data_IF_943230761743
#
_entry.id   IF_943230761743
#
_cell.length_a   1.000
_cell.length_b   1.000
_cell.length_c   1.000
_cell.angle_alpha   90.00
_cell.angle_beta   90.00
_cell.angle_gamma   90.00
#
_symmetry.space_group_name_H-M   'P 1'
#
loop_
_entity.id
_entity.type
_entity.pdbx_description
1 polymer ?
#
# COMPACT_ATOMS: atom_id res chain seq x y z
N UNK A 1 -28.24 14.88 21.12
CA UNK A 1 -27.74 14.74 19.91
C UNK A 1 -27.50 15.86 19.01
N UNK A 2 -26.04 15.73 18.90
CA UNK A 2 -25.98 16.97 18.46
C UNK A 2 -24.77 16.38 17.05
N UNK A 3 -25.26 16.41 16.17
CA UNK A 3 -24.37 15.69 14.69
C UNK A 3 -22.99 16.90 14.64
N UNK A 4 -21.94 16.54 15.08
CA UNK A 4 -20.94 17.28 14.59
C UNK A 4 -20.51 16.28 12.90
N UNK A 5 -20.58 17.63 12.26
CA UNK A 5 -19.98 17.25 10.51
C UNK A 5 -18.78 16.78 10.43
N UNK A 6 -18.03 16.06 9.73
CA UNK A 6 -16.70 16.19 9.64
C UNK A 6 -16.50 17.33 9.18
N UNK A 7 -15.36 18.05 10.08
CA UNK A 7 -14.77 19.00 9.78
C UNK A 7 -13.27 18.46 9.20
N UNK A 8 -13.59 18.26 7.55
CA UNK A 8 -12.28 18.30 6.39
C UNK A 8 -11.76 19.37 6.65
N UNK A 9 -10.73 19.31 7.54
CA UNK A 9 -9.50 20.49 7.61
C UNK A 9 -8.31 20.41 6.40
N UNK A 10 -9.17 21.18 5.52
CA UNK A 10 -8.32 21.79 4.11
C UNK A 10 -7.88 22.86 4.51
N UNK A 11 -6.92 22.75 5.46
CA UNK A 11 -6.62 24.21 5.71
C UNK A 11 -5.86 24.63 4.51
N UNK A 12 -6.46 25.70 3.82
CA UNK A 12 -5.77 26.26 2.54
C UNK A 12 -5.39 27.72 2.78
N UNK A 13 -4.21 27.20 3.16
CA UNK A 13 -3.01 28.46 3.35
C UNK A 13 -2.85 29.00 1.82
N UNK A 14 -3.73 30.14 1.87
CA UNK A 14 -3.84 30.97 1.26
C UNK A 14 -1.98 32.03 0.68
N UNK A 15 -1.44 31.18 0.38
CA UNK A 15 -0.23 31.60 -0.18
C UNK A 15 -0.29 33.06 -1.04
N UNK A 16 -0.02 34.55 -0.13
CA UNK A 16 -0.34 35.31 -0.37
C UNK A 16 1.17 35.73 -1.12
N UNK A 17 1.28 35.65 -2.17
CA UNK A 17 2.68 35.73 -2.82
C UNK A 17 2.99 36.74 -2.65
N UNK A 18 3.60 37.60 -1.86
CA UNK A 18 4.61 38.53 -1.86
C UNK A 18 4.90 38.78 -3.32
N UNK A 19 4.75 39.94 -3.30
CA UNK A 19 5.07 40.20 -5.05
C UNK A 19 6.38 41.16 -4.70
N UNK A 20 7.24 39.74 -5.25
CA UNK A 20 8.99 40.63 -5.62
C UNK A 20 8.86 41.80 -6.59
N UNK A 21 9.72 43.05 -6.18
CA UNK A 21 9.79 43.92 -6.85
C UNK A 21 10.71 43.64 -8.05
N UNK A 22 10.11 44.36 -9.13
CA UNK A 22 10.40 43.92 -10.99
C UNK A 22 11.71 44.56 -10.73
N UNK A 23 12.80 43.51 -10.53
CA UNK A 23 14.00 44.00 -10.77
C UNK A 23 14.12 43.12 -12.40
N UNK A 24 14.78 43.67 -13.63
CA UNK A 24 14.60 42.90 -14.73
C UNK A 24 15.18 41.23 -14.17
N UNK A 25 14.11 40.13 -14.33
CA UNK A 25 14.24 39.23 -14.37
C UNK A 25 14.51 38.17 -15.16
N UNK A 26 16.19 37.51 -15.20
CA UNK A 26 16.24 36.43 -16.03
C UNK A 26 15.28 35.41 -15.73
N UNK A 27 15.03 34.46 -16.58
CA UNK A 27 13.80 33.93 -16.47
C UNK A 27 14.54 32.74 -15.61
N UNK A 28 14.19 32.18 -14.37
CA UNK A 28 14.56 31.20 -13.86
C UNK A 28 14.61 30.15 -14.14
N UNK A 29 16.25 29.31 -14.28
CA UNK A 29 15.97 27.97 -14.97
C UNK A 29 15.02 27.30 -14.35
N UNK A 30 14.54 27.30 -13.42
CA UNK A 30 13.57 26.62 -12.74
C UNK A 30 11.99 26.77 -13.53
N UNK A 31 11.33 26.09 -13.48
CA UNK A 31 10.07 26.49 -14.38
C UNK A 31 9.50 27.05 -12.47
N UNK A 32 8.14 27.51 -12.77
CA UNK A 32 7.28 27.77 -12.16
C UNK A 32 6.71 26.88 -11.00
N UNK A 33 6.47 25.56 -11.72
CA UNK A 33 6.20 24.39 -11.05
C UNK A 33 7.06 24.06 -10.17
N UNK A 34 8.42 23.95 -10.97
CA UNK A 34 9.98 22.87 -10.18
C UNK A 34 10.23 23.75 -8.90
N UNK A 35 9.72 24.90 -8.96
CA UNK A 35 9.77 25.88 -7.92
C UNK A 35 9.00 25.49 -6.35
N UNK A 36 7.40 25.53 -7.12
CA UNK A 36 6.75 25.38 -5.77
C UNK A 36 6.86 24.25 -5.44
N UNK A 37 7.15 23.01 -6.05
CA UNK A 37 7.32 21.27 -5.59
C UNK A 37 8.80 21.54 -4.69
N UNK A 38 9.83 22.27 -4.88
CA UNK A 38 11.12 22.68 -4.29
C UNK A 38 10.97 23.08 -2.64
N UNK A 39 10.45 24.15 -3.06
CA UNK A 39 9.68 25.35 -1.87
C UNK A 39 9.20 24.78 -1.17
N UNK A 40 8.30 23.88 -1.67
CA UNK A 40 6.62 23.49 -1.16
C UNK A 40 7.27 22.16 -0.15
N UNK A 41 7.84 21.33 -0.94
CA UNK A 41 8.88 20.16 0.05
C UNK A 41 9.61 21.03 1.53
N UNK A 42 10.41 21.56 0.89
CA UNK A 42 11.30 22.32 2.61
C UNK A 42 10.22 22.71 3.52
N UNK A 43 9.26 23.13 2.95
CA UNK A 43 8.52 23.60 3.79
C UNK A 43 7.49 22.70 4.99
N UNK A 44 7.24 21.90 3.92
CA UNK A 44 6.11 20.68 4.03
C UNK A 44 7.17 19.71 5.43
N UNK A 45 8.25 19.64 4.91
CA UNK A 45 9.05 19.16 5.52
C UNK A 45 9.45 19.82 7.05
N UNK A 46 10.00 20.50 7.06
CA UNK A 46 9.78 21.46 8.08
C UNK A 46 8.97 22.40 8.93
N UNK A 47 7.54 22.02 8.88
CA UNK A 47 6.32 22.26 9.17
C UNK A 47 5.64 21.15 10.30
N UNK A 48 5.84 20.06 9.29
CA UNK A 48 5.00 18.94 9.44
C UNK A 48 5.41 17.74 10.07
N UNK A 49 6.68 17.26 9.56
CA UNK A 49 7.32 16.54 10.24
C UNK A 49 7.31 15.89 11.63
N UNK A 50 6.77 15.24 12.22
CA UNK A 50 6.55 14.71 13.19
C UNK A 50 7.64 14.70 14.62
N UNK A 51 8.29 15.34 14.34
CA UNK A 51 10.01 16.01 15.37
C UNK A 51 10.46 17.32 14.67
N UNK A 52 11.17 18.26 15.60
CA UNK A 52 11.87 18.84 15.03
C UNK A 52 12.91 18.83 13.63
N UNK A 53 12.90 19.58 12.58
CA UNK A 53 13.57 19.43 11.65
C UNK A 53 15.25 20.46 11.90
N UNK A 54 16.43 19.32 11.31
CA UNK A 54 17.58 20.57 11.80
C UNK A 54 17.59 21.16 9.90
N UNK A 55 17.45 22.86 10.10
CA UNK A 55 17.35 23.19 8.86
C UNK A 55 19.12 23.03 8.11
N UNK A 56 20.08 22.98 9.01
CA UNK A 56 21.18 22.79 8.26
C UNK A 56 21.39 21.84 7.84
N UNK A 57 20.86 20.55 8.40
CA UNK A 57 21.08 19.02 7.73
C UNK A 57 20.19 19.07 6.60
N UNK A 58 18.79 19.58 6.58
CA UNK A 58 18.17 19.53 5.48
C UNK A 58 18.84 20.57 3.93
N UNK A 59 19.32 21.57 3.94
CA UNK A 59 19.87 21.97 3.52
C UNK A 59 21.40 21.06 2.19
N UNK A 60 21.64 20.94 3.83
CA UNK A 60 23.04 20.22 3.18
C UNK A 60 22.87 18.78 2.11
N UNK A 61 21.89 18.33 3.09
CA UNK A 61 20.80 16.87 2.28
C UNK A 61 20.62 17.53 0.84
N UNK A 62 19.91 18.36 0.03
CA UNK A 62 19.62 18.45 -0.69
C UNK A 62 21.33 18.70 -1.78
N UNK A 63 21.74 19.21 -1.14
CA UNK A 63 23.31 19.72 -1.78
C UNK A 63 24.16 18.44 -1.66
N UNK A 64 24.06 17.76 -0.96
CA UNK A 64 24.91 16.35 -1.08
C UNK A 64 24.58 15.42 -2.38
N UNK A 65 22.79 15.33 -2.33
CA UNK A 65 21.94 14.57 -3.09
C UNK A 65 22.23 14.76 -4.64
N UNK A 66 22.07 15.92 -4.67
CA UNK A 66 21.98 16.76 -6.24
C UNK A 66 23.89 16.11 -6.92
N UNK A 67 24.95 16.82 -5.80
CA UNK A 67 26.01 16.38 -6.18
C UNK A 67 26.57 14.47 -6.14
N UNK A 68 25.85 13.94 -5.38
CA UNK A 68 26.12 12.56 -5.77
C UNK A 68 25.46 12.18 -6.96
N UNK A 69 23.74 12.74 -7.23
CA UNK A 69 22.97 12.17 -8.69
C UNK A 69 23.61 12.84 -9.80
N UNK A 70 24.63 14.05 -9.85
CA UNK A 70 25.14 14.16 -11.12
C UNK A 70 26.67 13.29 -10.65
N UNK A 71 27.26 13.08 -9.92
CA UNK A 71 28.37 11.88 -10.37
C UNK A 71 27.97 10.59 -10.82
N UNK A 72 26.88 10.33 -10.48
CA UNK A 72 26.33 8.94 -10.85
C UNK A 72 25.75 9.12 -12.36
N UNK A 73 25.40 9.97 -12.63
CA UNK A 73 25.11 9.93 -14.21
C UNK A 73 26.58 11.11 -15.27
N UNK A 74 27.74 10.71 -14.84
CA UNK A 74 29.02 11.00 -15.60
C UNK A 74 29.22 12.50 -15.43
N UNK A 75 28.59 12.94 -14.35
CA UNK A 75 29.41 14.78 -14.23
C UNK A 75 30.42 14.59 -13.02
N UNK A 76 31.64 13.61 -13.20
CA UNK A 76 32.45 13.90 -12.15
C UNK A 76 32.97 14.96 -11.56
N UNK A 77 32.91 16.12 -12.30
CA UNK A 77 33.25 17.37 -11.13
C UNK A 77 32.25 18.49 -10.91
N UNK A 78 31.13 17.65 -10.40
CA UNK A 78 30.16 18.29 -10.10
C UNK A 78 30.67 19.15 -8.48
N UNK A 79 30.46 20.42 -8.10
CA UNK A 79 30.41 21.00 -7.36
C UNK A 79 29.45 22.34 -6.86
N UNK A 80 28.77 22.31 -5.86
CA UNK A 80 28.27 23.25 -5.64
C UNK A 80 28.56 23.94 -4.03
N UNK A 81 28.09 25.21 -4.01
CA UNK A 81 28.44 25.60 -2.67
C UNK A 81 28.13 25.35 -1.62
N UNK A 82 28.30 25.48 -0.36
CA UNK A 82 27.43 25.28 0.69
C UNK A 82 26.36 26.05 1.32
N UNK A 83 25.39 25.62 1.99
CA UNK A 83 24.36 26.49 2.38
C UNK A 83 24.20 27.32 4.06
N UNK A 84 24.03 28.01 4.01
CA UNK A 84 23.93 28.30 5.59
C UNK A 84 22.64 28.57 6.37
N UNK A 85 22.27 27.49 6.62
CA UNK A 85 20.40 27.99 7.56
C UNK A 85 20.63 29.04 8.32
N UNK A 86 19.18 29.76 8.03
CA UNK A 86 19.23 30.37 9.26
C UNK A 86 18.12 30.49 10.20
N UNK A 87 17.48 30.93 10.92
CA UNK A 87 16.19 30.37 11.90
C UNK A 87 14.70 30.72 10.80
N UNK A 88 15.12 31.43 10.02
CA UNK A 88 13.82 31.64 9.00
C UNK A 88 13.79 30.59 7.67
N UNK A 89 12.76 30.05 8.07
CA UNK A 89 12.19 28.60 7.16
C UNK A 89 11.89 29.47 5.52
N UNK A 90 11.53 30.79 5.26
CA UNK A 90 11.36 31.06 3.68
C UNK A 90 12.49 31.82 3.27
N UNK A 91 13.46 32.53 4.31
CA UNK A 91 14.96 32.81 3.89
C UNK A 91 15.58 31.48 3.52
N UNK A 92 15.72 30.26 3.70
CA UNK A 92 15.86 28.96 3.53
C UNK A 92 15.69 28.46 2.45
N UNK A 93 14.58 28.45 2.45
CA UNK A 93 13.82 27.60 0.92
C UNK A 93 14.05 28.90 -0.50
N UNK A 94 13.99 30.07 0.08
CA UNK A 94 14.91 30.91 -0.78
C UNK A 94 15.91 30.56 -1.28
N UNK A 95 16.99 30.52 -0.59
CA UNK A 95 18.32 30.29 -0.76
C UNK A 95 18.87 28.78 -1.37
N UNK A 96 17.75 27.88 -1.06
CA UNK A 96 18.04 26.38 -2.08
C UNK A 96 17.16 26.70 -3.22
N UNK A 97 16.02 27.26 -3.13
CA UNK A 97 15.89 27.61 -4.85
C UNK A 97 16.82 28.25 -5.49
N UNK A 98 17.83 29.75 -5.14
CA UNK A 98 18.78 29.68 -6.04
C UNK A 98 20.34 28.31 -6.09
N UNK A 99 20.58 27.62 -5.05
CA UNK A 99 21.59 26.49 -5.43
C UNK A 99 20.51 25.82 -6.28
N UNK A 100 19.03 25.06 -6.34
CA UNK A 100 19.03 24.18 -7.46
C UNK A 100 18.81 25.27 -8.58
N UNK A 101 18.68 26.21 -8.80
CA UNK A 101 18.79 27.47 -10.27
C UNK A 101 19.76 27.15 -10.71
N UNK A 102 21.27 27.12 -9.81
CA UNK A 102 21.97 27.24 -10.31
C UNK A 102 22.86 25.90 -10.57
N UNK A 103 22.45 24.87 -10.12
CA UNK A 103 22.82 23.78 -10.61
C UNK A 103 22.00 23.23 -11.83
N UNK A 104 20.69 23.50 -11.83
CA UNK A 104 20.11 23.50 -13.03
C UNK A 104 20.87 24.13 -14.71
N UNK A 105 21.26 25.08 -14.19
CA UNK A 105 21.75 25.93 -15.21
C UNK A 105 23.22 25.85 -15.40
N UNK A 106 23.87 25.13 -14.28
CA UNK A 106 25.01 24.69 -14.84
C UNK A 106 25.24 23.12 -15.08
N UNK A 107 24.41 22.23 -14.86
CA UNK A 107 24.55 20.34 -15.03
C UNK A 107 23.59 20.21 -15.70
N UNK A 108 22.02 21.08 -15.76
CA UNK A 108 20.86 19.89 -16.83
C UNK A 108 21.51 19.89 -18.12
N UNK A 109 22.19 20.69 -18.90
CA UNK A 109 22.43 20.43 -20.36
C UNK A 109 23.73 19.38 -20.70
N UNK A 110 24.13 18.98 -19.23
CA UNK A 110 25.07 17.94 -19.42
C UNK A 110 24.61 16.64 -19.24
N UNK A 111 23.10 16.57 -18.99
CA UNK A 111 22.22 15.37 -18.54
C UNK A 111 21.45 14.99 -19.73
N UNK A 112 20.84 13.61 -19.73
CA UNK A 112 20.20 13.07 -20.69
C UNK A 112 18.68 12.74 -19.73
N UNK A 113 17.53 12.81 -20.70
CA UNK A 113 16.15 13.04 -19.88
C UNK A 113 16.51 11.12 -19.64
N UNK A 114 15.38 10.87 -18.65
CA UNK A 114 15.15 9.30 -18.14
C UNK A 114 13.98 9.31 -17.80
N UNK A 115 13.14 7.63 -18.45
CA UNK A 115 12.02 7.67 -18.16
C UNK A 115 11.00 9.06 -18.37
N UNK A 116 11.34 10.05 -19.57
CA UNK A 116 10.78 11.50 -19.72
C UNK A 116 10.82 12.15 -18.84
N UNK A 117 11.71 12.12 -17.94
CA UNK A 117 12.24 13.27 -16.60
C UNK A 117 12.80 14.07 -17.47
N UNK A 118 13.00 15.65 -17.52
CA UNK A 118 13.72 16.56 -17.68
C UNK A 118 15.11 16.51 -16.75
N UNK A 119 16.04 16.82 -17.45
CA UNK A 119 17.40 17.11 -16.91
C UNK A 119 17.11 17.94 -15.57
N UNK A 120 16.33 19.14 -15.54
CA UNK A 120 15.78 19.86 -14.48
C UNK A 120 15.49 19.48 -13.73
N UNK A 121 14.27 19.01 -13.76
CA UNK A 121 13.37 18.00 -12.94
C UNK A 121 14.11 17.24 -12.35
N UNK A 122 15.03 15.95 -12.93
CA UNK A 122 16.02 15.28 -12.06
C UNK A 122 17.10 15.68 -10.76
N UNK A 123 17.43 16.94 -11.31
CA UNK A 123 18.46 17.75 -10.43
C UNK A 123 17.37 18.59 -9.16
N UNK A 124 16.22 18.70 -9.63
CA UNK A 124 15.29 19.11 -9.29
C UNK A 124 14.95 17.95 -7.55
N UNK A 125 14.33 17.11 -7.90
CA UNK A 125 14.04 15.74 -7.70
C UNK A 125 15.04 15.11 -6.81
N UNK A 126 16.27 15.40 -6.68
CA UNK A 126 17.25 14.98 -6.30
C UNK A 126 17.66 15.64 -5.20
N UNK A 127 17.39 17.16 -5.17
CA UNK A 127 16.95 18.24 -4.08
C UNK A 127 16.67 17.75 -3.28
N UNK A 128 14.98 17.76 -3.59
CA UNK A 128 13.66 17.57 -2.71
C UNK A 128 14.01 15.94 -2.15
N UNK A 129 14.95 14.66 -2.66
CA UNK A 129 15.07 13.60 -1.86
C UNK A 129 16.37 13.71 -0.80
N UNK A 130 16.98 14.50 -1.19
CA UNK A 130 18.30 15.14 -0.41
C UNK A 130 17.52 16.22 0.81
N UNK A 131 16.86 16.77 0.53
CA UNK A 131 16.30 17.38 1.77
C UNK A 131 15.26 16.66 2.92
N UNK A 132 14.36 15.63 2.01
CA UNK A 132 13.39 14.61 2.30
C UNK A 132 14.92 13.55 3.65
N UNK A 133 15.72 13.36 2.64
CA UNK A 133 16.67 11.99 3.60
C UNK A 133 17.28 12.68 4.60
N UNK A 134 16.96 13.95 4.84
CA UNK A 134 18.08 14.20 6.12
C UNK A 134 17.60 13.95 7.30
N UNK A 135 16.30 13.81 7.31
CA UNK A 135 15.60 13.32 8.59
C UNK A 135 15.60 11.67 8.89
N UNK A 136 16.55 11.60 8.50
CA UNK A 136 17.02 10.03 8.59
C UNK A 136 15.60 8.95 8.73
N UNK A 137 14.42 9.40 8.43
CA UNK A 137 13.16 8.49 8.55
C UNK A 137 13.53 7.49 7.71
N UNK A 138 12.88 6.41 7.32
CA UNK A 138 12.89 5.59 6.33
C UNK A 138 11.45 5.63 5.71
N UNK A 139 10.17 6.54 6.17
CA UNK A 139 9.50 7.10 5.52
C UNK A 139 8.76 8.11 4.78
N UNK A 140 10.06 8.83 5.53
CA UNK A 140 10.17 10.24 5.00
C UNK A 140 10.58 9.89 3.43
N UNK A 141 10.25 10.43 2.73
CA UNK A 141 10.66 10.32 0.99
C UNK A 141 10.01 10.89 0.19
N UNK A 142 10.60 11.08 -0.98
CA UNK A 142 10.14 11.53 -2.54
C UNK A 142 9.51 10.69 -2.95
N UNK A 143 8.78 11.10 -4.09
CA UNK A 143 8.33 9.88 -4.59
C UNK A 143 7.88 10.19 -6.01
N UNK A 144 8.27 9.88 -7.24
CA UNK A 144 8.50 10.21 -8.73
C UNK A 144 7.38 9.45 -9.00
N UNK A 145 6.63 10.75 -9.94
CA UNK A 145 5.38 10.44 -10.70
C UNK A 145 5.21 8.61 -10.71
N UNK A 146 5.68 7.53 -11.19
CA UNK A 146 5.72 6.51 -11.49
C UNK A 146 5.70 6.11 -10.26
N UNK A 147 6.46 6.25 -9.20
CA UNK A 147 6.52 5.70 -7.98
C UNK A 147 5.11 5.85 -6.93
N UNK A 148 4.56 7.18 -7.25
CA UNK A 148 3.21 7.74 -6.60
C UNK A 148 1.93 6.94 -7.15
N UNK A 149 2.41 7.09 -8.25
CA UNK A 149 1.27 5.98 -9.43
C UNK A 149 1.00 4.98 -8.72
N UNK A 150 2.08 4.30 -8.33
CA UNK A 150 2.07 2.70 -8.09
C UNK A 150 1.43 2.56 -6.83
N UNK A 151 2.05 3.41 -5.54
CA UNK A 151 1.37 3.71 -4.67
C UNK A 151 0.22 3.69 -4.30
N UNK A 152 -0.63 4.71 -5.49
CA UNK A 152 -2.15 4.95 -5.28
C UNK A 152 -2.77 3.57 -5.78
N UNK A 153 -1.92 2.91 -6.83
CA UNK A 153 -2.87 1.75 -7.08
C UNK A 153 -2.46 0.76 -6.37
N UNK A 154 -1.60 0.48 -5.38
CA UNK A 154 -1.38 -0.69 -4.50
C UNK A 154 -2.28 0.05 -2.79
N UNK A 155 -2.92 1.25 -2.91
CA UNK A 155 -3.67 1.60 -1.68
C UNK A 155 -5.08 1.30 -2.25
N UNK A 156 -5.54 1.65 -3.30
CA UNK A 156 -6.97 1.57 -3.76
C UNK A 156 -7.38 0.71 -4.13
N UNK A 157 -6.88 -0.63 -3.72
CA UNK A 157 -7.06 -1.81 -4.48
C UNK A 157 -6.39 -1.80 -6.10
N UNK A 158 -5.85 -2.56 -6.60
CA UNK A 158 -5.04 -2.63 -7.57
C UNK A 158 -6.23 -2.52 -8.84
N UNK A 159 -7.05 -1.49 -9.02
CA UNK A 159 -7.39 -1.30 -10.38
C UNK A 159 -6.59 -1.29 -11.65
N UNK A 160 -6.32 -2.61 -12.17
CA UNK A 160 -5.74 -2.67 -13.70
C UNK A 160 -6.78 -2.98 -14.78
N UNK A 161 -6.58 -2.83 -16.09
CA UNK A 161 -7.10 -3.24 -17.26
C UNK A 161 -6.64 -4.38 -17.59
N UNK A 162 -8.21 -5.56 -17.61
CA UNK A 162 -7.93 -7.00 -17.26
C UNK A 162 -8.84 -7.86 -17.73
N UNK A 163 -8.91 -8.70 -17.45
CA UNK A 163 -10.21 -10.03 -18.25
C UNK A 163 -11.12 -10.30 -17.21
N UNK A 164 -10.05 -10.25 -15.53
CA UNK A 164 -10.96 -10.92 -14.41
C UNK A 164 -11.28 -11.99 -13.94
N UNK A 165 -10.08 -12.55 -14.04
CA UNK A 165 -10.16 -13.97 -13.15
C UNK A 165 -8.96 -14.29 -12.06
N UNK A 166 -8.80 -15.22 -11.29
CA UNK A 166 -7.43 -15.36 -11.16
C UNK A 166 -6.98 -16.88 -11.49
N UNK A 167 -5.75 -17.20 -11.79
CA UNK A 167 -5.15 -17.92 -12.62
C UNK A 167 -3.84 -18.44 -11.82
N UNK A 168 -3.82 -20.47 -12.05
CA UNK A 168 -2.27 -20.93 -11.59
C UNK A 168 -1.87 -21.54 -12.90
N UNK A 169 -0.47 -21.36 -13.62
CA UNK A 169 0.08 -22.12 -14.22
C UNK A 169 0.13 -23.72 -13.63
N UNK A 170 -0.59 -24.44 -15.09
CA UNK A 170 0.01 -25.80 -14.31
C UNK A 170 0.99 -26.10 -15.19
N UNK A 171 2.39 -26.65 -14.96
CA UNK A 171 3.09 -27.17 -15.31
C UNK A 171 3.29 -28.70 -16.43
N UNK A 172 2.16 -29.09 -15.51
CA UNK A 172 2.03 -30.74 -16.35
C UNK A 172 0.80 -30.56 -17.87
N UNK A 173 0.09 -29.72 -17.54
CA UNK A 173 -0.69 -29.33 -18.44
C UNK A 173 -0.49 -28.20 -19.78
N UNK A 174 0.63 -27.92 -19.49
CA UNK A 174 1.31 -26.46 -19.90
C UNK A 174 0.32 -25.33 -20.33
N UNK A 175 -0.93 -25.62 -19.15
CA UNK A 175 -1.85 -24.61 -19.52
C UNK A 175 -2.38 -23.55 -18.33
N UNK A 176 -3.31 -22.33 -18.09
CA UNK A 176 -3.39 -21.83 -16.81
C UNK A 176 -4.49 -21.91 -16.71
N UNK A 177 -4.85 -22.88 -14.96
CA UNK A 177 -6.47 -23.25 -14.63
C UNK A 177 -6.38 -22.08 -14.10
N UNK A 178 -8.05 -21.82 -14.31
CA UNK A 178 -8.68 -21.12 -14.16
C UNK A 178 -9.29 -21.06 -12.28
N UNK A 179 -8.73 -20.47 -11.67
CA UNK A 179 -9.33 -20.81 -10.19
C UNK A 179 -10.52 -19.91 -9.72
N UNK A 180 -10.98 -18.87 -9.68
CA UNK A 180 -11.91 -18.06 -9.78
C UNK A 180 -12.41 -17.25 -11.24
N UNK A 181 -13.49 -16.70 -11.42
CA UNK A 181 -14.14 -15.24 -12.28
C UNK A 181 -14.38 -14.62 -11.41
N UNK A 182 -14.14 -13.23 -11.65
CA UNK A 182 -15.04 -11.90 -10.97
C UNK A 182 -16.35 -12.17 -12.17
N UNK A 183 -17.48 -11.77 -10.39
CA UNK A 183 -18.97 -12.00 -11.26
C UNK A 183 -19.37 -10.89 -11.72
N UNK A 184 -20.10 -10.61 -12.40
CA UNK A 184 -19.91 -9.33 -13.37
C UNK A 184 -19.02 -9.01 -13.90
N UNK A 185 -17.66 -9.36 -14.00
CA UNK A 185 -16.83 -9.55 -14.94
C UNK A 185 -16.44 -9.22 -16.11
N UNK A 186 -15.57 -9.35 -16.32
CA UNK A 186 -15.77 -9.25 -18.14
C UNK A 186 -15.64 -10.94 -18.86
N UNK A 187 -14.79 -12.15 -18.21
CA UNK A 187 -14.63 -12.99 -18.11
C UNK A 187 -15.91 -13.68 -17.61
N UNK A 188 -16.84 -13.33 -16.58
CA UNK A 188 -18.34 -13.84 -16.56
C UNK A 188 -19.05 -13.67 -17.83
N UNK A 189 -19.08 -12.23 -17.79
CA UNK A 189 -19.82 -12.14 -19.44
C UNK A 189 -20.28 -12.84 -20.45
N UNK A 190 -18.57 -13.62 -20.77
CA UNK A 190 -18.67 -14.23 -21.81
C UNK A 190 -18.46 -16.18 -21.35
N UNK A 191 -18.95 -16.05 -20.38
CA UNK A 191 -18.63 -17.63 -19.51
C UNK A 191 -18.17 -18.28 -19.31
N UNK A 192 -16.67 -17.55 -18.80
CA UNK A 192 -15.84 -18.63 -18.18
C UNK A 192 -16.10 -18.53 -16.84
N UNK A 193 -15.64 -20.17 -16.36
CA UNK A 193 -15.72 -20.85 -15.14
C UNK A 193 -14.63 -20.83 -14.28
N UNK A 194 -14.75 -21.21 -13.36
CA UNK A 194 -13.37 -22.03 -12.33
C UNK A 194 -13.66 -23.54 -13.14
N UNK A 195 -12.02 -23.77 -12.79
CA UNK A 195 -11.83 -25.21 -13.80
C UNK A 195 -11.32 -25.01 -15.06
N UNK A 196 -12.09 -23.72 -15.60
CA UNK A 196 -11.73 -23.88 -17.45
C UNK A 196 -9.77 -24.17 -17.01
N UNK A 197 -9.52 -24.56 -18.25
CA UNK A 197 -7.85 -24.39 -18.66
C UNK A 197 -7.81 -23.70 -19.72
N UNK A 198 -6.95 -22.62 -19.74
CA UNK A 198 -6.20 -21.46 -21.03
C UNK A 198 -5.33 -22.10 -21.47
N UNK A 199 -5.81 -22.57 -22.91
CA UNK A 199 -4.48 -22.94 -23.76
C UNK A 199 -3.91 -22.40 -24.54
N UNK A 200 -4.48 -21.08 -25.08
CA UNK A 200 -3.52 -20.06 -25.50
C UNK A 200 -4.47 -18.73 -25.50
N UNK A 201 -3.73 -17.93 -25.83
CA UNK A 201 -4.12 -15.94 -25.52
C UNK A 201 -3.79 -15.32 -26.84
N UNK A 202 -4.47 -14.64 -27.57
CA UNK A 202 -4.19 -14.37 -28.60
C UNK A 202 -3.91 -14.81 -29.88
N UNK A 203 -3.76 -16.02 -29.79
CA UNK A 203 -3.22 -17.22 -30.77
C UNK A 203 -1.74 -18.06 -30.59
N UNK A 204 -1.56 -17.43 -29.14
CA UNK A 204 0.14 -18.21 -28.85
C UNK A 204 -0.62 -18.95 -27.68
N UNK A 205 0.59 -20.31 -28.19
CA UNK A 205 -0.09 -21.28 -26.73
C UNK A 205 0.64 -20.43 -25.56
N UNK A 206 0.05 -21.40 -23.98
CA UNK A 206 1.07 -21.06 -23.48
C UNK A 206 1.82 -21.46 -22.58
N UNK A 207 2.09 -22.63 -23.47
CA UNK A 207 3.75 -23.58 -23.27
C UNK A 207 4.54 -22.32 -24.01
N UNK A 208 4.20 -22.36 -25.34
CA UNK A 208 5.29 -20.83 -25.58
C UNK A 208 4.96 -19.61 -25.11
N UNK A 209 4.35 -19.17 -24.73
CA UNK A 209 3.85 -17.59 -23.70
C UNK A 209 5.13 -18.15 -22.57
N UNK A 210 5.38 -19.04 -21.81
CA UNK A 210 6.26 -19.47 -20.62
C UNK A 210 7.00 -19.83 -20.76
N UNK A 211 7.61 -20.27 -21.95
CA UNK A 211 8.62 -20.96 -22.10
C UNK A 211 10.32 -19.98 -21.67
N UNK A 212 10.26 -18.89 -21.69
CA UNK A 212 11.45 -18.20 -21.05
C UNK A 212 11.00 -18.44 -19.54
N UNK A 213 10.60 -18.68 -19.05
CA UNK A 213 10.06 -19.02 -17.80
C UNK A 213 10.69 -20.43 -17.00
N UNK A 214 10.80 -21.07 -17.87
CA UNK A 214 11.07 -22.35 -17.33
C UNK A 214 12.64 -22.59 -17.32
N UNK A 215 13.36 -21.45 -17.96
CA UNK A 215 14.66 -21.54 -17.60
C UNK A 215 15.32 -21.38 -16.11
N UNK A 216 14.48 -20.50 -15.42
CA UNK A 216 14.52 -20.33 -13.79
C UNK A 216 14.74 -21.79 -13.29
N UNK A 217 15.85 -22.12 -12.59
CA UNK A 217 15.73 -22.78 -11.65
C UNK A 217 15.04 -23.15 -10.47
N UNK A 218 14.80 -21.73 -9.69
CA UNK A 218 14.17 -21.86 -8.11
C UNK A 218 12.56 -21.69 -8.85
N UNK A 219 12.13 -22.44 -8.20
CA UNK A 219 10.52 -22.75 -8.37
C UNK A 219 9.96 -21.17 -8.13
N UNK A 220 10.10 -20.66 -7.00
CA UNK A 220 9.46 -19.13 -6.58
C UNK A 220 9.76 -18.23 -7.57
N UNK A 221 10.53 -17.82 -8.23
CA UNK A 221 11.52 -17.26 -9.11
C UNK A 221 10.74 -17.58 -10.47
N UNK A 222 10.53 -19.16 -11.21
CA UNK A 222 9.71 -19.23 -12.47
C UNK A 222 8.38 -18.73 -11.90
N UNK A 223 7.86 -19.12 -10.98
CA UNK A 223 6.16 -18.84 -10.54
C UNK A 223 6.29 -17.07 -10.76
N UNK A 224 6.99 -16.69 -10.25
CA UNK A 224 6.93 -15.12 -10.18
C UNK A 224 7.16 -14.88 -12.10
N UNK A 225 8.20 -15.19 -12.45
CA UNK A 225 8.28 -15.37 -13.82
C UNK A 225 7.17 -15.57 -14.91
N UNK A 226 6.52 -16.61 -14.59
CA UNK A 226 5.21 -16.86 -15.13
C UNK A 226 3.99 -15.77 -15.02
N UNK A 227 4.03 -15.88 -13.51
CA UNK A 227 2.64 -14.52 -13.79
C UNK A 227 2.90 -13.51 -13.86
N UNK A 228 4.29 -12.65 -14.19
CA UNK A 228 4.84 -11.19 -14.75
C UNK A 228 4.22 -11.52 -16.26
N UNK A 229 4.80 -12.96 -17.16
CA UNK A 229 4.44 -13.08 -18.14
C UNK A 229 3.07 -12.87 -18.99
N UNK A 230 2.22 -13.52 -17.59
CA UNK A 230 0.66 -14.02 -18.17
C UNK A 230 -0.02 -12.88 -18.04
N UNK A 231 0.67 -12.21 -16.86
CA UNK A 231 -0.11 -10.65 -16.61
C UNK A 231 -0.05 -9.66 -17.59
N UNK A 232 0.78 -9.63 -18.00
CA UNK A 232 1.25 -8.91 -19.56
C UNK A 232 0.62 -9.13 -20.36
N UNK A 233 0.28 -10.34 -20.97
CA UNK A 233 -1.28 -10.33 -21.91
C UNK A 233 -2.53 -10.22 -21.35
N UNK A 234 -2.77 -11.06 -20.39
CA UNK A 234 -4.10 -10.24 -19.93
C UNK A 234 -4.68 -9.29 -19.16
N UNK A 235 -3.49 -8.85 -19.00
CA UNK A 235 -3.79 -7.03 -18.75
C UNK A 235 -3.88 -6.27 -19.56
N UNK A 236 -4.03 -5.03 -19.85
CA UNK A 236 -3.85 -3.84 -21.09
C UNK A 236 -5.08 -2.79 -20.71
N UNK A 237 -5.31 -1.78 -21.41
CA UNK A 237 -5.62 -0.62 -21.08
C UNK A 237 -7.44 -1.48 -21.24
N UNK A 238 -8.12 -0.86 -20.53
CA UNK A 238 -9.86 -0.72 -20.63
C UNK A 238 -10.47 -0.55 -21.57
N UNK A 239 -11.29 -1.44 -22.36
CA UNK A 239 -11.35 -1.36 -23.56
C UNK A 239 -11.33 -1.72 -25.06
N UNK A 240 -9.88 -2.44 -24.70
CA UNK A 240 -8.56 -3.42 -25.62
C UNK A 240 -9.31 -5.12 -25.54
N UNK A 241 -9.16 -5.68 -26.13
CA UNK A 241 -9.54 -7.12 -26.23
C UNK A 241 -8.31 -7.84 -26.65
N UNK A 242 -8.36 -9.18 -25.79
CA UNK A 242 -7.85 -10.54 -25.67
C UNK A 242 -8.49 -11.62 -26.09
N UNK A 243 -7.96 -12.55 -26.83
CA UNK A 243 -8.58 -13.91 -27.29
C UNK A 243 -8.25 -15.04 -26.41
N UNK A 244 -8.80 -15.62 -25.77
CA UNK A 244 -8.77 -16.92 -25.18
C UNK A 244 -9.13 -18.24 -25.66
N UNK A 245 -8.31 -19.04 -25.70
CA UNK A 245 -8.77 -20.39 -26.22
C UNK A 245 -8.78 -21.32 -25.33
N UNK A 246 -9.96 -21.51 -24.86
CA UNK A 246 -10.37 -22.62 -23.38
C UNK A 246 -10.96 -23.50 -23.30
N UNK A 247 -10.61 -24.81 -22.77
CA UNK A 247 -10.61 -25.90 -22.44
C UNK A 247 -11.46 -26.18 -21.27
N UNK A 248 -12.75 -27.03 -21.38
CA UNK A 248 -13.89 -27.33 -20.30
C UNK A 248 -14.00 -28.60 -20.12
N UNK A 249 -13.97 -29.78 -19.38
CA UNK A 249 -14.06 -30.82 -18.82
C UNK A 249 -13.53 -31.89 -19.98
N UNK A 250 -12.01 -31.28 -20.44
CA UNK A 250 -11.42 -32.50 -21.82
C UNK A 250 -11.87 -31.60 -22.87
N UNK A 251 -12.71 -30.87 -22.88
CA UNK A 251 -13.20 -30.61 -24.70
C UNK A 251 -13.00 -29.01 -24.95
N UNK A 252 -12.48 -28.93 -25.62
CA UNK A 252 -12.32 -27.47 -26.29
C UNK A 252 -13.38 -26.51 -27.11
N UNK A 253 -13.62 -25.56 -26.16
CA UNK A 253 -14.63 -24.27 -26.57
C UNK A 253 -14.53 -23.16 -27.86
N UNK A 254 -15.52 -23.29 -28.12
CA UNK A 254 -14.88 -21.93 -28.95
C UNK A 254 -14.20 -20.63 -28.85
N UNK A 255 -13.55 -20.40 -29.66
CA UNK A 255 -11.91 -19.11 -28.47
C UNK A 255 -13.06 -17.96 -28.33
N UNK A 256 -13.00 -17.31 -26.85
CA UNK A 256 -13.80 -16.74 -26.59
C UNK A 256 -12.96 -14.84 -26.72
N UNK A 257 -13.71 -13.88 -27.32
CA UNK A 257 -12.98 -12.94 -27.05
C UNK A 257 -13.55 -11.84 -25.80
N UNK A 258 -12.86 -11.37 -24.82
CA UNK A 258 -12.74 -10.80 -23.88
C UNK A 258 -12.34 -9.32 -23.90
N UNK A 259 -13.02 -8.11 -24.06
CA UNK A 259 -13.02 -6.57 -23.72
C UNK A 259 -12.46 -6.38 -22.03
N UNK A 260 -11.34 -5.75 -22.15
CA UNK A 260 -10.50 -5.84 -20.78
C UNK A 260 -11.71 -4.42 -20.20
N UNK A 261 -11.64 -4.96 -19.22
CA UNK A 261 -12.41 -3.33 -18.38
C UNK A 261 -11.58 -2.87 -17.05
N UNK A 262 -12.00 -2.21 -16.07
CA UNK A 262 -11.07 -2.08 -15.07
C UNK A 262 -11.74 -2.95 -14.22
N UNK A 263 -10.49 -3.94 -13.49
CA UNK A 263 -11.04 -4.81 -12.44
C UNK A 263 -10.16 -4.20 -11.52
N UNK A 264 -11.10 -4.40 -10.55
CA UNK A 264 -10.76 -3.97 -8.75
C UNK A 264 -10.45 -5.63 -8.08
N UNK A 265 -9.07 -5.62 -8.15
CA UNK A 265 -8.63 -7.12 -7.36
C UNK A 265 -9.45 -6.51 -5.22
N UNK A 266 -10.19 -7.30 -5.86
CA UNK A 266 -10.87 -7.36 -3.96
C UNK A 266 -9.80 -7.18 -2.74
N UNK A 267 -9.55 -5.90 -2.03
CA UNK A 267 -8.83 -6.48 -1.04
C UNK A 267 -9.27 -6.90 0.14
N UNK A 268 -10.50 -7.41 0.32
CA UNK A 268 -10.89 -9.00 0.91
C UNK A 268 -11.53 -9.83 0.48
N UNK A 269 -10.85 -11.28 0.62
CA UNK A 269 -11.84 -12.42 0.19
C UNK A 269 -11.91 -12.85 1.60
N UNK A 270 -12.84 -13.88 1.36
CA UNK A 270 -13.15 -14.63 2.37
C UNK A 270 -13.89 -16.53 1.84
N UNK A 271 -13.98 -17.32 3.03
CA UNK A 271 -14.36 -18.37 2.52
C UNK A 271 -15.17 -18.89 3.99
N UNK A 272 -16.28 -19.91 3.94
CA UNK A 272 -16.73 -20.77 5.19
C UNK A 272 -15.42 -21.84 5.60
N UNK A 273 -14.84 -22.35 6.55
CA UNK A 273 -14.11 -23.13 6.74
C UNK A 273 -15.35 -24.41 7.37
N UNK A 274 -14.66 -25.77 8.41
CA UNK A 274 -15.18 -26.48 8.78
C UNK A 274 -15.48 -26.07 10.09
N UNK A 275 -16.98 -26.13 10.80
CA UNK A 275 -17.13 -25.64 12.26
C UNK A 275 -18.31 -24.84 11.92
N UNK A 276 -18.17 -24.10 11.04
CA UNK A 276 -19.10 -22.92 10.67
C UNK A 276 -18.31 -21.58 10.97
N UNK A 277 -16.92 -21.47 10.82
CA UNK A 277 -15.64 -20.41 10.75
C UNK A 277 -15.83 -20.00 9.68
N UNK A 278 -16.17 -18.43 9.52
CA UNK A 278 -15.69 -17.49 8.50
C UNK A 278 -14.35 -16.87 8.54
N UNK A 279 -13.68 -17.55 7.80
CA UNK A 279 -12.55 -17.20 7.04
C UNK A 279 -12.47 -15.64 6.16
N UNK A 280 -11.29 -15.12 6.69
CA UNK A 280 -11.44 -13.71 6.32
C UNK A 280 -9.79 -13.31 6.29
N UNK A 281 -9.31 -13.02 4.75
CA UNK A 281 -8.27 -12.20 4.25
C UNK A 281 -8.76 -10.89 3.99
N UNK A 282 -7.37 -10.09 4.59
CA UNK A 282 -7.28 -8.88 4.06
C UNK A 282 -5.95 -7.99 3.79
N UNK A 283 -6.16 -7.90 2.07
CA UNK A 283 -4.62 -7.98 1.77
C UNK A 283 -3.87 -6.36 1.93
N UNK A 284 -5.13 -5.53 2.26
CA UNK A 284 -4.35 -4.20 2.27
C UNK A 284 -5.82 -3.38 2.64
N UNK A 285 -5.74 -2.43 3.65
CA UNK A 285 -6.48 -1.56 3.45
C UNK A 285 -6.52 -0.46 2.93
N UNK A 286 -7.68 -0.56 1.92
CA UNK A 286 -8.09 0.44 1.17
C UNK A 286 -9.16 1.34 1.16
N UNK A 287 -9.49 2.41 0.28
CA UNK A 287 -10.61 2.74 0.31
C UNK A 287 -11.90 2.11 0.22
N UNK A 288 -12.23 0.65 -0.10
CA UNK A 288 -13.57 -0.47 -0.59
C UNK A 288 -13.14 -1.14 0.52
N UNK A 289 -11.98 -1.68 1.17
CA UNK A 289 -11.78 -2.89 2.67
C UNK A 289 -12.70 -2.76 3.44
N UNK A 290 -13.54 -1.66 3.69
CA UNK A 290 -14.04 -1.67 4.71
C UNK A 290 -15.51 -2.40 4.47
N UNK A 291 -15.98 -1.33 2.95
CA UNK A 291 -17.19 -1.80 1.92
C UNK A 291 -16.82 -3.23 2.08
N UNK A 292 -16.21 -3.95 1.44
CA UNK A 292 -15.64 -5.49 1.21
C UNK A 292 -15.96 -6.27 2.14
N UNK A 293 -15.43 -5.79 3.21
CA UNK A 293 -15.42 -6.10 4.68
C UNK A 293 -16.83 -6.84 5.48
N UNK A 294 -17.77 -5.95 5.25
CA UNK A 294 -19.01 -5.71 5.87
C UNK A 294 -19.23 -7.08 4.78
N UNK A 295 -19.51 -6.58 3.43
CA UNK A 295 -19.94 -7.82 2.54
C UNK A 295 -20.16 -9.09 2.42
N UNK A 296 -18.60 -9.58 3.08
CA UNK A 296 -17.96 -10.41 3.09
C UNK A 296 -18.72 -11.50 4.63
N UNK A 297 -18.42 -10.41 5.61
CA UNK A 297 -19.13 -10.62 6.83
C UNK A 297 -20.31 -11.13 6.76
N UNK A 298 -21.63 -9.93 6.04
CA UNK A 298 -23.15 -11.02 5.78
C UNK A 298 -22.87 -11.73 5.08
N UNK A 299 -22.13 -12.08 4.10
CA UNK A 299 -22.28 -13.10 3.11
C UNK A 299 -22.07 -14.49 4.37
N UNK A 300 -21.04 -14.31 4.91
CA UNK A 300 -20.48 -15.50 6.04
C UNK A 300 -21.55 -16.15 6.96
N UNK A 301 -22.28 -14.40 7.25
CA UNK A 301 -23.56 -14.96 8.75
C UNK A 301 -24.33 -15.20 8.27
N UNK A 302 -25.07 -15.15 6.80
CA UNK A 302 -26.30 -15.91 5.90
C UNK A 302 -25.75 -17.29 5.68
N UNK A 303 -24.79 -17.85 5.84
CA UNK A 303 -24.02 -19.02 5.56
C UNK A 303 -24.17 -20.33 7.50
N UNK A 304 -24.64 -18.87 8.28
CA UNK A 304 -24.47 -19.39 9.57
C UNK A 304 -22.97 -19.47 10.62
N UNK A 305 -22.21 -19.03 9.90
CA UNK A 305 -20.66 -18.32 10.64
C UNK A 305 -21.07 -18.55 12.06
N UNK A 306 -20.27 -19.34 12.90
CA UNK A 306 -20.23 -18.96 14.78
C UNK A 306 -19.46 -18.33 15.40
N UNK A 307 -18.25 -18.27 14.48
CA UNK A 307 -17.22 -17.30 14.80
C UNK A 307 -15.91 -17.20 13.37
N UNK A 308 -14.93 -16.09 13.71
CA UNK A 308 -14.11 -15.68 12.70
C UNK A 308 -12.87 -15.70 12.87
N UNK A 309 -12.31 -15.77 11.99
CA UNK A 309 -10.56 -15.23 11.54
C UNK A 309 -10.46 -14.49 10.81
N UNK A 310 -9.66 -13.70 11.18
CA UNK A 310 -9.38 -12.43 10.37
C UNK A 310 -7.84 -12.52 10.16
N UNK A 311 -7.90 -12.72 8.54
CA UNK A 311 -6.20 -12.54 8.59
C UNK A 311 -5.26 -11.63 7.48
N UNK A 312 -4.58 -10.82 8.96
CA UNK A 312 -3.64 -9.65 8.40
C UNK A 312 -2.28 -10.07 8.30
N UNK A 313 -1.77 -11.38 8.23
CA UNK A 313 -0.82 -11.46 7.41
C UNK A 313 -0.11 -11.56 6.53
N UNK A 314 1.00 -10.73 6.59
CA UNK A 314 1.94 -10.40 5.15
C UNK A 314 1.44 -9.00 4.93
N UNK A 315 -0.18 -8.26 5.28
CA UNK A 315 -0.85 -7.60 5.29
C UNK A 315 0.09 -5.98 6.00
N UNK A 316 1.07 -5.08 4.81
CA UNK A 316 1.63 -3.99 4.87
C UNK A 316 0.98 -2.85 5.81
N UNK A 317 -0.01 -2.60 5.78
CA UNK A 317 -1.47 -1.63 6.16
C UNK A 317 -2.16 -0.68 4.76
N UNK A 318 -2.13 0.10 5.21
CA UNK A 318 -2.86 1.21 4.13
C UNK A 318 -3.52 2.82 5.18
N UNK A 319 -4.39 2.63 4.15
CA UNK A 319 -5.03 4.38 4.61
C UNK A 319 -5.71 4.17 6.51
N UNK A 320 -5.38 5.05 7.39
CA UNK A 320 -5.71 5.37 8.68
C UNK A 320 -7.27 4.68 9.09
N UNK A 321 -7.85 5.76 7.81
CA UNK A 321 -9.30 5.95 7.98
C UNK A 321 -10.03 4.13 7.79
N UNK A 322 -9.57 3.62 6.90
CA UNK A 322 -9.91 2.03 6.28
C UNK A 322 -9.38 1.56 7.65
N UNK A 323 -8.31 1.57 8.56
CA UNK A 323 -8.07 0.41 9.87
C UNK A 323 -9.08 0.89 10.74
N UNK A 324 -9.65 2.38 11.10
CA UNK A 324 -10.88 2.63 12.21
C UNK A 324 -12.06 1.88 11.73
N UNK A 325 -12.26 2.11 10.13
CA UNK A 325 -13.32 1.34 9.67
C UNK A 325 -13.80 0.28 9.98
N UNK A 326 -12.65 -0.69 9.15
CA UNK A 326 -12.37 -2.34 9.75
C UNK A 326 -12.39 -2.79 11.45
N UNK A 327 -11.95 -1.70 11.91
CA UNK A 327 -11.76 -2.60 13.47
C UNK A 327 -13.26 -2.23 13.39
N UNK A 328 -13.52 -0.83 13.74
CA UNK A 328 -15.34 -0.86 14.23
C UNK A 328 -16.40 -2.18 13.73
N UNK A 329 -16.11 -3.02 12.58
CA UNK A 329 -17.05 -3.87 12.64
C UNK A 329 -17.26 -5.21 13.28
N UNK A 330 -16.08 -4.86 14.35
CA UNK A 330 -15.48 -5.63 15.45
C UNK A 330 -15.79 -5.23 16.60
N UNK A 331 -15.37 -3.59 17.11
CA UNK A 331 -15.69 -3.25 18.21
C UNK A 331 -16.72 -2.36 18.24
N UNK A 332 -17.50 -2.04 19.50
CA UNK A 332 -18.88 -1.76 19.25
C UNK A 332 -18.85 -0.58 19.65
N UNK A 333 -17.92 0.22 20.77
CA UNK A 333 -17.85 1.67 20.97
C UNK A 333 -16.55 1.33 21.80
N UNK A 334 -15.69 2.85 21.99
CA UNK A 334 -14.58 3.37 22.47
C UNK A 334 -13.45 3.62 21.55
N UNK A 335 -11.98 3.72 21.87
CA UNK A 335 -11.65 3.96 21.19
C UNK A 335 -10.90 2.26 20.36
N UNK A 336 -10.30 3.24 19.21
CA UNK A 336 -9.63 2.27 18.02
C UNK A 336 -8.15 2.85 18.08
N UNK A 337 -7.91 4.06 18.07
CA UNK A 337 -6.27 4.40 17.52
C UNK A 337 -6.59 5.48 18.93
N UNK A 338 -4.88 6.29 18.59
CA UNK A 338 -4.67 7.86 19.01
C UNK A 338 -3.62 8.19 18.73
N UNK A 339 -3.77 9.79 17.67
CA UNK A 339 -2.28 9.99 17.36
C UNK A 339 -2.06 11.24 17.42
N UNK A 340 -0.59 10.76 17.02
CA UNK A 340 -0.05 12.41 18.74
C UNK A 340 0.74 12.88 17.25
N UNK A 341 0.68 13.90 16.91
CA UNK A 341 1.36 14.68 15.92
C UNK A 341 2.85 15.75 17.06
N UNK A 342 3.45 16.51 16.43
CA UNK A 342 4.69 17.08 17.30
C UNK A 342 3.91 18.37 17.89
N UNK A 343 2.76 19.01 17.47
CA UNK A 343 2.20 19.52 18.11
C UNK A 343 1.70 19.17 20.10
N UNK A 344 2.07 18.02 19.93
CA UNK A 344 1.44 17.19 21.10
C UNK A 344 0.17 17.32 21.33
N UNK A 345 -0.83 16.97 20.44
CA UNK A 345 -2.59 17.25 19.65
C UNK A 345 -2.60 15.63 19.82
N UNK A 346 -3.04 15.10 20.98
CA UNK A 346 -3.79 13.39 20.49
C UNK A 346 -5.19 14.03 20.05
N UNK A 347 -5.15 12.91 18.64
CA UNK A 347 -6.24 12.82 18.04
C UNK A 347 -6.66 11.76 18.66
N UNK A 348 -8.08 11.62 19.19
CA UNK A 348 -8.67 9.63 19.46
C UNK A 348 -9.45 9.41 18.21
N UNK A 349 -9.37 8.48 17.73
CA UNK A 349 -10.61 7.94 17.04
C UNK A 349 -11.18 6.85 17.44
N UNK A 350 -12.90 6.42 17.94
CA UNK A 350 -13.60 5.91 18.26
C UNK A 350 -14.11 4.99 16.76
N UNK A 351 -14.68 3.93 17.37
CA UNK A 351 -15.44 2.90 16.97
C UNK A 351 -17.01 3.69 16.21
N UNK A 352 -17.08 3.46 14.57
CA UNK A 352 -18.81 4.03 14.83
C UNK A 352 -19.80 3.12 14.96
N UNK A 353 -20.11 2.53 15.65
CA UNK A 353 -20.87 1.84 16.00
C UNK A 353 -21.47 0.60 14.93
N UNK A 354 -20.68 0.31 13.78
CA UNK A 354 -21.75 -0.39 12.62
C UNK A 354 -20.97 -2.06 13.22
N UNK A 355 -20.58 -2.32 14.48
CA UNK A 355 -20.08 -3.99 14.83
C UNK A 355 -20.97 -4.73 14.73
N UNK A 356 -20.75 -6.17 13.78
CA UNK A 356 -21.44 -7.21 13.78
C UNK A 356 -21.98 -7.54 15.12
N UNK A 357 -22.75 -8.48 15.17
CA UNK A 357 -23.09 -9.45 16.62
C UNK A 357 -21.61 -10.01 17.23
N UNK A 358 -21.49 -9.60 18.27
CA UNK A 358 -20.35 -10.28 18.79
C UNK A 358 -20.23 -11.90 18.71
N UNK A 359 -19.23 -12.31 18.26
CA UNK A 359 -18.72 -13.63 17.65
C UNK A 359 -17.30 -14.09 18.18
N UNK A 360 -16.52 -15.30 19.06
CA UNK A 360 -15.05 -15.55 18.33
C UNK A 360 -14.51 -15.02 17.61
N UNK A 361 -13.46 -14.25 18.00
CA UNK A 361 -12.78 -13.44 16.93
C UNK A 361 -10.80 -14.01 16.97
N UNK A 362 -10.29 -14.79 15.95
CA UNK A 362 -9.07 -15.03 16.06
C UNK A 362 -8.52 -13.80 15.48
N UNK A 363 -7.51 -13.35 15.20
CA UNK A 363 -6.91 -12.37 14.07
C UNK A 363 -5.42 -13.10 13.85
N UNK A 364 -5.05 -13.58 12.74
CA UNK A 364 -4.08 -14.22 12.60
C UNK A 364 -2.86 -13.09 12.11
N UNK A 365 -1.64 -12.94 12.36
CA UNK A 365 -0.75 -12.02 12.54
C UNK A 365 0.88 -12.51 12.44
N UNK A 366 1.99 -11.73 11.64
CA UNK A 366 2.96 -12.24 11.40
C UNK A 366 3.95 -10.97 11.28
N UNK A 367 5.30 -11.03 11.20
CA UNK A 367 6.54 -10.21 11.10
C UNK A 367 6.05 -9.40 9.77
N UNK A 368 5.38 -9.38 8.79
CA UNK A 368 4.96 -8.16 7.82
C UNK A 368 3.48 -7.81 8.13
N UNK A 369 3.22 -7.97 9.24
CA UNK A 369 1.83 -7.49 9.92
C UNK A 369 1.81 -6.01 10.24
N UNK A 370 1.92 -4.89 9.28
CA UNK A 370 2.34 -3.48 9.48
C UNK A 370 1.42 -2.34 9.69
N UNK A 371 1.45 -1.36 10.15
CA UNK A 371 1.23 0.02 10.09
C UNK A 371 -0.65 -0.24 10.23
N UNK A 372 -1.93 0.08 9.32
CA UNK A 372 -3.28 -0.11 9.59
C UNK A 372 -3.52 -1.29 9.65
N UNK A 373 -2.76 -2.69 9.83
CA UNK A 373 -2.97 -3.79 10.12
C UNK A 373 -2.67 -3.60 11.79
N UNK A 374 -1.85 -2.74 12.21
CA UNK A 374 -1.36 -3.57 13.50
C UNK A 374 -2.44 -2.27 14.81
N UNK A 375 -2.53 -1.15 13.87
CA UNK A 375 -3.85 -0.69 14.53
C UNK A 375 -5.05 -1.42 14.53
N UNK A 376 -5.77 -2.20 13.45
CA UNK A 376 -6.95 -3.23 14.05
C UNK A 376 -6.17 -4.36 14.18
N UNK A 377 -5.22 -4.92 14.85
CA UNK A 377 -4.54 -5.89 15.83
C UNK A 377 -4.79 -5.22 16.55
N UNK A 378 -3.38 -4.03 17.04
CA UNK A 378 -3.75 -3.69 18.21
C UNK A 378 -4.96 -3.30 19.33
N UNK A 379 -6.35 -2.49 18.56
CA UNK A 379 -7.49 -2.10 18.80
C UNK A 379 -8.79 -3.23 19.43
N UNK A 380 -8.81 -4.51 18.61
CA UNK A 380 -8.85 -6.19 19.12
C UNK A 380 -8.34 -6.44 19.90
N UNK A 381 -6.95 -6.58 20.22
CA UNK A 381 -6.45 -7.30 21.22
C UNK A 381 -6.52 -6.12 22.78
N UNK A 382 -6.56 -4.81 22.24
CA UNK A 382 -6.91 -3.90 24.01
C UNK A 382 -8.21 -3.58 24.37
N UNK A 383 -9.35 -3.91 23.10
CA UNK A 383 -10.55 -3.86 23.85
C UNK A 383 -10.83 -5.52 24.38
N UNK A 384 -10.40 -6.63 23.71
CA UNK A 384 -10.54 -7.41 24.27
C UNK A 384 -11.03 -8.77 23.77
N UNK A 385 -11.95 -8.06 22.06
CA UNK A 385 -12.97 -8.55 21.40
C UNK A 385 -12.30 -10.02 20.50
N UNK A 386 -10.93 -10.14 20.47
CA UNK A 386 -10.95 -10.90 20.02
C UNK A 386 -9.20 -11.26 20.53
N UNK A 387 -8.39 -12.42 19.65
CA UNK A 387 -7.25 -12.63 20.18
C UNK A 387 -6.22 -13.00 19.31
N UNK A 388 -4.87 -12.89 19.06
CA UNK A 388 -3.89 -12.82 18.11
C UNK A 388 -3.80 -13.87 17.99
N UNK A 389 -2.99 -14.49 17.05
CA UNK A 389 -2.56 -15.71 16.87
C UNK A 389 -1.30 -15.93 15.70
N UNK A 390 -0.30 -16.35 15.93
CA UNK A 390 1.05 -16.30 14.98
C UNK A 390 2.14 -15.26 15.62
N UNK A 391 3.10 -14.73 14.94
CA UNK A 391 4.20 -13.97 15.76
C UNK A 391 4.07 -12.64 15.97
N UNK A 392 4.92 -12.09 16.54
CA UNK A 392 5.22 -10.82 16.44
C UNK A 392 5.17 -9.85 15.55
N UNK A 393 4.53 -9.06 15.37
CA UNK A 393 4.08 -7.90 14.53
C UNK A 393 5.68 -7.34 13.90
N UNK A 394 5.39 -6.45 12.67
CA UNK A 394 6.37 -5.68 12.30
C UNK A 394 6.95 -4.25 13.55
N UNK A 395 5.97 -3.36 13.59
CA UNK A 395 6.40 -2.35 15.07
C UNK A 395 6.53 -1.10 13.96
N UNK A 396 5.50 -1.09 12.94
CA UNK A 396 5.66 0.29 12.57
C UNK A 396 4.31 1.34 12.79
N UNK A 397 4.92 2.53 14.18
CA UNK A 397 3.74 3.27 14.71
C UNK A 397 3.87 4.70 14.54
N UNK A 398 4.08 4.62 13.12
CA UNK A 398 4.38 6.01 12.52
C UNK A 398 3.17 6.32 11.82
N UNK A 399 2.58 7.28 11.83
CA UNK A 399 1.55 8.01 10.65
C UNK A 399 2.27 8.96 9.65
N UNK A 400 2.30 8.63 8.10
CA UNK A 400 2.34 9.36 6.90
C UNK A 400 1.50 10.16 6.18
N UNK A 401 1.54 11.30 5.97
CA UNK A 401 0.63 12.15 5.32
C UNK A 401 1.61 12.24 3.22
N UNK A 402 0.47 12.01 2.85
CA UNK A 402 1.59 11.96 1.40
C UNK A 402 0.71 13.59 0.69
N UNK A 403 1.53 14.32 0.24
CA UNK A 403 0.90 15.63 -0.28
C UNK A 403 1.42 15.21 -1.91
N UNK A 404 0.39 15.11 -2.81
CA UNK A 404 0.53 15.49 -4.01
C UNK A 404 1.04 16.30 -4.94
N UNK A 405 1.98 16.60 -5.44
CA UNK A 405 3.07 17.96 -6.61
C UNK A 405 1.91 17.47 -8.10
N UNK A 406 2.05 18.71 -8.40
CA UNK A 406 1.42 18.89 -9.99
C UNK A 406 1.43 18.06 -11.24
N UNK A 407 2.99 17.57 -10.59
CA UNK A 407 3.75 17.10 -11.93
C UNK A 407 3.54 15.54 -11.63
N UNK A 408 2.68 15.11 -10.98
CA UNK A 408 2.38 13.28 -10.63
C UNK A 408 2.99 13.03 -9.79
N UNK A 409 4.11 13.82 -9.30
CA UNK A 409 5.00 13.18 -7.81
C UNK A 409 4.35 13.64 -6.80
N UNK A 410 4.55 13.18 -5.57
CA UNK A 410 4.35 13.09 -4.31
C UNK A 410 5.79 13.08 -2.91
N UNK A 411 5.52 14.03 -2.20
CA UNK A 411 5.82 13.73 -0.94
C UNK A 411 5.45 13.13 0.28
N UNK A 412 5.93 12.49 0.66
CA UNK A 412 5.55 11.65 2.15
C UNK A 412 6.36 11.16 2.89
N UNK A 413 5.82 12.39 4.19
CA UNK A 413 6.06 12.62 5.33
C UNK A 413 5.61 11.85 6.59
N UNK A 414 6.53 11.76 7.30
CA UNK A 414 5.77 11.08 9.00
C UNK A 414 5.52 12.34 9.43
N UNK A 415 4.35 12.44 9.60
CA UNK A 415 3.76 13.68 10.56
C UNK A 415 3.10 13.44 11.86
N UNK A 416 2.81 11.86 12.36
CA UNK A 416 2.18 11.76 13.78
C UNK A 416 2.94 10.16 13.82
N UNK A 417 2.58 9.91 15.42
CA UNK A 417 2.81 8.69 15.88
C UNK A 417 1.60 8.33 16.45
N UNK A 418 1.31 6.94 16.48
CA UNK A 418 0.18 6.17 17.27
C UNK A 418 0.12 5.53 17.68
N UNK A 419 -0.61 5.29 18.90
CA UNK A 419 -1.13 4.54 19.93
C UNK A 419 -2.12 3.77 20.16
N UNK A 420 -1.87 2.47 20.45
CA UNK A 420 -3.67 1.49 20.67
C UNK A 420 -3.86 1.90 21.67
N UNK A 421 -5.11 1.73 21.69
CA UNK A 421 -5.98 2.20 23.02
C UNK A 421 -5.85 2.42 24.12
N UNK A 422 -4.69 1.05 24.56
CA UNK A 422 -4.12 1.25 26.16
C UNK A 422 -2.97 1.94 26.07
N UNK A 423 -2.52 3.10 25.07
CA UNK A 423 -1.96 3.55 25.09
C UNK A 423 -0.37 3.72 24.50
N UNK A 424 -0.49 2.23 23.84
CA UNK A 424 1.19 1.53 23.84
C UNK A 424 1.70 2.01 22.51
N UNK A 425 2.72 2.25 22.91
CA UNK A 425 3.63 2.43 21.11
C UNK A 425 4.50 1.46 20.95
N UNK A 426 3.93 0.92 19.56
CA UNK A 426 4.50 0.03 19.34
C UNK A 426 5.26 0.11 17.91
N UNK A 427 5.79 1.60 18.23
CA UNK A 427 7.15 1.86 17.03
C UNK A 427 8.65 1.55 17.47
N UNK A 428 9.08 0.43 16.06
CA UNK A 428 10.12 -0.48 16.42
C UNK A 428 9.73 -1.53 17.55
N UNK A 429 9.08 -1.90 18.23
CA UNK A 429 8.71 -2.90 18.99
C UNK A 429 7.12 -3.97 18.55
N UNK A 430 6.71 -3.39 17.71
CA UNK A 430 5.11 -4.52 17.27
C UNK A 430 4.73 -5.10 18.48
N UNK A 431 3.73 -6.03 18.00
CA UNK A 431 2.86 -6.42 18.79
C UNK A 431 2.28 -7.66 18.79
N UNK A 432 2.97 -8.60 20.36
CA UNK A 432 3.26 -9.75 20.55
C UNK A 432 1.31 -10.43 20.55
N UNK A 433 1.49 -11.54 19.92
CA UNK A 433 0.32 -12.52 20.21
C UNK A 433 0.35 -13.04 20.96
N UNK A 434 -1.22 -13.33 21.74
CA UNK A 434 -1.31 -14.22 22.76
C UNK A 434 -1.17 -15.41 22.62
N UNK A 435 -1.92 -16.01 21.08
CA UNK A 435 -1.22 -17.53 20.76
C UNK A 435 0.08 -17.34 19.69
N UNK A 436 0.72 -17.99 20.65
CA UNK A 436 2.29 -18.31 19.36
C UNK A 436 2.16 -19.26 18.65
N UNK A 437 2.53 -18.92 17.42
CA UNK A 437 2.33 -20.51 16.44
C UNK A 437 2.88 -19.80 15.07
N UNK A 438 4.48 -20.25 15.68
CA UNK A 438 5.27 -20.19 13.96
C UNK A 438 4.76 -21.09 13.45
N UNK A 439 5.93 -20.58 12.01
CA UNK A 439 5.49 -21.22 10.48
C UNK A 439 7.87 -21.58 10.69
N UNK A 440 8.16 -22.63 10.54
CA UNK A 440 9.41 -23.27 9.94
C UNK A 440 9.68 -22.57 8.92
N UNK A 441 10.72 -21.70 9.11
CA UNK A 441 11.41 -20.96 7.71
C UNK A 441 11.50 -21.69 6.07
N UNK A 442 11.73 -23.16 6.30
CA UNK A 442 11.75 -23.97 5.42
C UNK A 442 10.30 -24.36 4.77
N UNK A 443 9.81 -24.39 5.09
CA UNK A 443 8.09 -25.13 5.86
C UNK A 443 7.63 -24.27 4.11
N UNK A 444 7.21 -25.37 3.37
CA UNK A 444 6.42 -25.18 1.76
C UNK A 444 4.96 -25.07 2.53
N UNK A 445 4.56 -24.11 2.99
CA UNK A 445 3.12 -24.51 3.49
C UNK A 445 2.17 -23.34 2.66
N UNK A 446 0.51 -23.66 2.05
CA UNK A 446 -0.16 -22.46 1.57
C UNK A 446 -0.62 -21.58 3.01
N UNK A 447 -0.33 -20.26 3.12
CA UNK A 447 -1.23 -19.86 3.85
C UNK A 447 -2.74 -19.72 3.63
N UNK A 448 -3.92 -20.04 4.80
CA UNK A 448 -4.83 -20.20 4.75
C UNK A 448 -5.59 -21.29 4.28
N UNK A 449 -4.81 -22.57 4.19
CA UNK A 449 -4.84 -24.08 3.75
C UNK A 449 -5.01 -24.74 5.14
N UNK A 450 -6.25 -25.25 5.82
CA UNK A 450 -6.92 -25.91 7.39
C UNK A 450 -5.67 -26.86 6.98
N UNK A 451 -5.43 -27.71 6.39
CA UNK A 451 -4.81 -28.94 6.18
C UNK A 451 -3.34 -28.89 6.65
N UNK A 452 -2.11 -27.54 6.24
CA UNK A 452 -1.32 -27.69 6.45
C UNK A 452 -0.74 -26.33 7.10
N UNK A 453 -1.70 -25.18 7.36
CA UNK A 453 -1.22 -23.97 8.26
C UNK A 453 -1.42 -23.86 9.35
N UNK A 454 -0.49 -24.02 10.49
CA UNK A 454 -0.38 -24.29 11.38
C UNK A 454 -0.57 -23.40 12.50
N UNK A 455 -1.10 -21.94 11.97
CA UNK A 455 -1.52 -20.71 12.63
C UNK A 455 -2.93 -21.03 12.45
N UNK A 456 -3.67 -20.72 11.35
CA UNK A 456 -4.69 -21.19 11.08
C UNK A 456 -5.30 -22.49 11.85
N UNK A 457 -4.68 -23.41 12.18
CA UNK A 457 -5.27 -24.53 12.67
C UNK A 457 -4.83 -24.24 13.99
N UNK A 458 -4.13 -23.34 14.94
CA UNK A 458 -4.30 -22.57 15.95
C UNK A 458 -5.69 -21.98 16.26
N UNK A 459 -5.89 -20.85 15.35
CA UNK A 459 -6.79 -19.64 15.64
C UNK A 459 -8.13 -20.36 15.61
N UNK A 460 -8.35 -21.87 14.55
CA UNK A 460 -9.54 -22.71 14.37
C UNK A 460 -10.02 -23.68 15.62
N UNK A 461 -8.69 -23.82 15.96
CA UNK A 461 -8.99 -24.34 17.82
C UNK A 461 -9.28 -23.51 18.77
N UNK A 462 -9.13 -22.91 18.38
CA UNK A 462 -9.03 -20.97 19.71
C UNK A 462 -10.40 -20.77 19.36
N UNK A 463 -11.20 -20.37 18.30
CA UNK A 463 -12.68 -20.00 18.39
C UNK A 463 -13.80 -21.45 18.46
N UNK A 464 -12.64 -22.51 18.40
CA UNK A 464 -13.89 -23.62 18.39
C UNK A 464 -14.15 -23.94 19.66
N UNK A 465 -12.94 -23.71 20.43
CA UNK A 465 -13.25 -23.43 22.49
C UNK A 465 -13.84 -22.57 22.54
N UNK A 466 -13.89 -21.29 22.30
CA UNK A 466 -14.75 -20.51 22.24
C UNK A 466 -16.19 -20.66 22.29
N UNK A 467 -16.75 -21.19 21.03
CA UNK A 467 -17.60 -21.65 20.58
C UNK A 467 -18.51 -23.17 21.36
N UNK A 468 -17.53 -23.69 21.89
CA UNK A 468 -18.06 -24.67 22.73
C UNK A 468 -18.69 -24.33 24.16
N UNK A 469 -17.43 -23.27 24.82
CA UNK A 469 -17.99 -23.06 26.21
C UNK A 469 -19.60 -21.99 26.47
N UNK A 470 -19.50 -21.14 25.34
CA UNK A 470 -20.53 -20.13 24.99
C UNK A 470 -21.67 -21.39 24.48
N UNK A 471 -21.76 -22.38 24.50
CA UNK A 471 -23.20 -23.57 24.11
C UNK A 471 -23.43 -24.18 25.65
N UNK A 472 -22.58 -24.52 26.56
CA UNK A 472 -22.50 -24.78 28.09
C UNK A 472 -23.15 -23.94 28.72
N UNK A 473 -23.61 -22.72 28.33
CA UNK A 473 -24.07 -21.63 29.47
C UNK A 473 -25.51 -20.93 28.81
#
# INVERSE_FOLDING_TARGET
MKRIAPVALAALLALTVARVPAATAASSPLSSLQTEELVGSYVRLTADFYKKVDRQAALDGARTSMIEYLKKHNVANASLPPLHATADDETNAEALHREVSTAVTDYAPKLTPVDSISPSSQITYAAIAGVLGSVKDRYTTFLSPKEYAALNEGLDGTSFGGVGISYLPDDKTQTLHVESVILDGPSDKVGLQPEDAITAIDGKAVSELLAPAQTEKDDQRRLAAEQKIVSGVLRGNPGTKVRLTVQRNGKMLEPVTITRETIHAPSVTSKMLPGNIGYVDLSVFGQSTATELTAALKRLDSQGAKAYVLDLRSNGGGYLNAAIDVSSKFISSGPIVSVQSRAGVDTEYDADNTAIAPRPLAVLVNQYTASASEITAGAIQDSGVGTLVGVKTFGKGVVQSIFPMRDGSAVKITTARYFTPKGRDINSVGIEPEIKSDIPKDAKIRLGDLSQDPQLIAAVSFVNSRIAQATTH
#
